data_IF_399598035820
#
_entry.id   IF_399598035820
#
_cell.length_a   1.000
_cell.length_b   1.000
_cell.length_c   1.000
_cell.angle_alpha   90.00
_cell.angle_beta   90.00
_cell.angle_gamma   90.00
#
_symmetry.space_group_name_H-M   'P 1'
#
loop_
_entity.id
_entity.type
_entity.pdbx_description
1 polymer ?
#
# COMPACT_ATOMS: atom_id res chain seq x y z
N UNK A 1 15.62 -2.81 7.46
CA UNK A 1 16.42 -1.76 6.62
C UNK A 1 16.07 -0.42 7.13
N UNK A 2 17.52 0.40 7.48
CA UNK A 2 17.30 1.71 8.06
C UNK A 2 16.73 2.79 6.89
N UNK A 3 15.99 3.26 6.80
CA UNK A 3 15.74 4.59 5.88
C UNK A 3 17.29 5.40 6.13
N UNK A 4 17.59 6.09 5.13
CA UNK A 4 18.63 6.72 4.74
C UNK A 4 19.02 7.59 6.52
N UNK A 5 19.27 7.62 7.16
CA UNK A 5 19.38 8.69 8.42
C UNK A 5 19.15 10.01 7.65
N UNK A 6 18.66 11.48 8.52
CA UNK A 6 18.03 12.09 8.11
C UNK A 6 19.44 13.05 7.46
N UNK A 7 20.70 12.85 8.46
CA UNK A 7 22.18 13.23 7.91
C UNK A 7 22.75 12.29 6.65
N UNK A 8 22.50 11.73 6.20
CA UNK A 8 22.53 11.09 4.73
C UNK A 8 21.61 11.57 4.13
N UNK A 9 20.62 12.11 3.88
CA UNK A 9 19.75 13.11 3.18
C UNK A 9 20.14 14.73 2.91
N UNK A 10 20.91 15.08 3.69
CA UNK A 10 21.33 16.75 3.68
C UNK A 10 22.84 16.91 3.04
N UNK A 11 23.50 15.73 2.56
CA UNK A 11 24.54 15.66 2.24
C UNK A 11 24.31 15.54 0.51
N UNK A 12 24.18 16.93 0.08
CA UNK A 12 24.11 17.71 -1.29
C UNK A 12 23.41 16.28 -2.12
N UNK A 13 22.23 15.28 -2.23
CA UNK A 13 21.79 14.39 -2.55
C UNK A 13 20.85 15.04 -3.40
N UNK A 14 20.92 14.78 -4.98
CA UNK A 14 20.41 15.08 -5.50
C UNK A 14 19.03 14.10 -6.11
N UNK A 15 17.52 14.76 -5.73
CA UNK A 15 16.14 13.68 -5.64
C UNK A 15 15.29 13.47 -6.90
N UNK A 16 15.26 12.91 -7.82
CA UNK A 16 13.82 12.98 -8.45
C UNK A 16 13.01 12.31 -7.92
N UNK A 17 12.01 13.24 -7.43
CA UNK A 17 10.58 12.77 -7.55
C UNK A 17 9.24 12.93 -8.46
N UNK A 18 9.16 12.07 -8.90
CA UNK A 18 7.93 11.65 -9.77
C UNK A 18 7.01 12.07 -9.44
N UNK A 19 6.22 13.28 -9.76
CA UNK A 19 5.19 14.42 -9.55
C UNK A 19 4.13 12.85 -9.90
N UNK A 20 3.00 13.05 -8.77
CA UNK A 20 1.93 12.81 -8.94
C UNK A 20 0.64 13.30 -9.85
N UNK A 21 -0.23 13.24 -10.44
CA UNK A 21 -1.34 14.42 -10.88
C UNK A 21 -1.45 15.34 -9.34
N UNK A 22 -1.47 16.96 -9.49
CA UNK A 22 -1.29 17.20 -9.02
C UNK A 22 -3.13 17.15 -8.24
N UNK A 23 -3.20 16.74 -7.05
CA UNK A 23 -4.45 16.45 -6.88
C UNK A 23 -4.65 15.48 -5.68
N UNK A 24 -3.79 14.93 -5.26
CA UNK A 24 -4.16 13.75 -3.90
C UNK A 24 -2.89 13.04 -3.48
N UNK A 25 -2.84 11.71 -3.59
CA UNK A 25 -1.89 10.69 -3.04
C UNK A 25 -0.88 10.86 -4.24
N UNK A 26 0.01 11.11 -4.16
CA UNK A 26 1.31 11.47 -5.23
C UNK A 26 2.35 10.67 -4.08
N UNK A 27 3.27 9.95 -4.95
CA UNK A 27 4.65 9.14 -4.34
C UNK A 27 5.09 10.36 -3.75
N UNK A 28 5.39 11.64 -4.35
CA UNK A 28 6.15 12.85 -3.83
C UNK A 28 5.41 13.36 -2.55
N UNK A 29 4.43 13.59 -2.42
CA UNK A 29 3.46 13.97 -1.09
C UNK A 29 3.70 13.40 -0.18
N UNK A 30 3.75 11.55 -0.45
CA UNK A 30 4.05 10.52 0.60
C UNK A 30 5.76 10.59 1.34
N UNK A 31 6.59 10.73 0.52
CA UNK A 31 7.52 10.80 0.57
C UNK A 31 7.53 12.35 1.60
N UNK A 32 7.28 13.05 1.25
CA UNK A 32 7.76 14.22 1.90
C UNK A 32 6.95 14.44 3.69
N UNK A 33 5.99 13.44 3.47
CA UNK A 33 4.87 13.40 5.01
C UNK A 33 6.54 12.28 5.33
N UNK A 34 6.78 11.05 5.26
CA UNK A 34 7.72 10.39 5.88
C UNK A 34 9.26 11.31 6.51
N UNK A 35 9.29 12.13 5.53
CA UNK A 35 10.75 12.87 5.69
C UNK A 35 10.38 13.87 7.37
N UNK A 36 9.25 14.42 6.83
CA UNK A 36 8.42 14.75 8.21
C UNK A 36 8.46 14.60 10.00
N UNK A 37 7.88 12.75 9.49
CA UNK A 37 7.88 11.98 10.54
C UNK A 37 9.28 11.60 10.97
N UNK A 38 10.06 12.05 10.15
CA UNK A 38 11.20 11.44 10.45
C UNK A 38 12.18 12.73 11.09
N UNK A 39 11.53 13.80 11.17
CA UNK A 39 12.06 14.96 11.38
C UNK A 39 12.62 15.78 10.55
N UNK A 40 13.23 15.63 9.29
CA UNK A 40 13.22 16.13 8.08
C UNK A 40 12.51 17.25 7.34
N UNK A 41 12.98 18.39 7.75
CA UNK A 41 12.48 19.50 6.77
C UNK A 41 12.25 19.26 5.35
N UNK A 42 11.36 19.22 4.43
CA UNK A 42 11.56 18.59 2.93
C UNK A 42 11.82 20.41 2.95
N UNK A 43 12.10 21.24 2.87
CA UNK A 43 12.71 22.35 2.03
C UNK A 43 14.19 22.09 2.57
N UNK A 44 14.79 21.64 3.05
CA UNK A 44 16.08 20.97 3.28
C UNK A 44 16.77 20.03 2.28
N UNK A 45 15.97 19.42 1.18
CA UNK A 45 15.80 18.76 0.47
C UNK A 45 16.07 19.18 -0.75
N UNK A 46 16.90 18.63 -2.04
CA UNK A 46 16.90 19.33 -3.10
C UNK A 46 16.50 18.36 -4.27
N UNK A 47 15.09 18.70 -4.49
CA UNK A 47 13.97 17.91 -5.50
C UNK A 47 13.90 18.36 -6.89
N UNK A 48 14.14 17.40 -7.69
CA UNK A 48 13.16 17.87 -9.02
C UNK A 48 11.60 16.82 -9.06
N UNK A 49 11.19 17.59 -9.38
CA UNK A 49 9.80 17.33 -9.46
C UNK A 49 8.83 18.13 -10.58
N UNK A 50 9.04 19.40 -11.44
CA UNK A 50 8.70 19.82 -11.83
C UNK A 50 8.32 19.10 -13.17
N UNK A 51 8.98 18.40 -13.88
CA UNK A 51 8.60 17.46 -15.15
C UNK A 51 8.27 16.21 -14.80
N UNK A 52 7.67 15.51 -16.29
CA UNK A 52 7.12 14.35 -16.79
C UNK A 52 7.69 13.56 -15.83
N UNK A 53 7.14 12.41 -15.31
CA UNK A 53 7.45 11.02 -14.38
C UNK A 53 8.40 10.00 -15.67
N UNK A 54 7.79 10.44 -16.75
CA UNK A 54 8.82 9.49 -17.48
C UNK A 54 10.03 10.10 -17.71
N UNK A 55 10.47 11.49 -18.17
CA UNK A 55 11.37 12.17 -18.20
C UNK A 55 12.10 12.14 -16.97
N UNK A 56 11.71 12.39 -15.97
CA UNK A 56 12.19 12.41 -14.61
C UNK A 56 13.03 10.96 -14.21
N UNK A 57 12.31 9.93 -14.85
CA UNK A 57 12.64 8.61 -14.54
C UNK A 57 14.38 8.02 -15.65
N UNK A 58 13.94 9.17 -17.36
CA UNK A 58 15.04 8.63 -17.98
C UNK A 58 16.45 10.03 -17.48
N UNK A 59 16.18 10.82 -16.55
CA UNK A 59 17.43 11.66 -16.54
C UNK A 59 17.91 11.14 -15.18
N UNK A 60 17.69 10.67 -14.24
CA UNK A 60 17.56 9.53 -13.19
C UNK A 60 18.50 8.22 -13.70
N UNK A 61 18.35 7.88 -14.66
CA UNK A 61 18.96 6.68 -15.63
C UNK A 61 20.42 7.57 -16.18
N UNK A 62 20.20 8.61 -16.96
CA UNK A 62 21.08 9.11 -17.49
C UNK A 62 22.31 9.83 -16.16
N UNK A 63 22.15 9.72 -14.76
CA UNK A 63 22.73 10.05 -14.08
C UNK A 63 22.93 11.09 -13.56
N UNK A 64 21.60 12.39 -13.81
CA UNK A 64 21.38 13.43 -13.40
C UNK A 64 21.13 13.31 -11.92
N UNK A 65 20.06 12.69 -10.71
CA UNK A 65 20.01 12.29 -9.54
C UNK A 65 20.75 10.92 -9.19
N UNK A 66 20.88 10.93 -7.67
CA UNK A 66 21.15 10.06 -6.98
C UNK A 66 20.03 8.86 -6.69
N UNK A 67 19.05 10.02 -6.23
CA UNK A 67 17.32 8.61 -5.79
C UNK A 67 16.52 8.47 -6.86
N UNK A 68 16.04 7.99 -7.15
CA UNK A 68 14.53 8.18 -7.82
C UNK A 68 13.32 8.02 -7.27
N UNK A 69 12.51 8.71 -6.55
CA UNK A 69 11.28 8.39 -6.34
C UNK A 69 10.26 7.73 -6.91
N UNK A 70 9.59 7.03 -7.17
CA UNK A 70 8.86 6.56 -8.10
C UNK A 70 7.66 5.33 -7.72
N UNK A 71 6.70 4.46 -7.91
CA UNK A 71 5.59 3.29 -7.73
C UNK A 71 6.78 2.17 -8.08
N UNK A 72 6.52 1.19 -6.88
CA UNK A 72 7.19 -0.29 -6.61
C UNK A 72 6.90 -1.00 -8.11
N UNK A 73 6.11 -0.66 -8.91
CA UNK A 73 6.34 -1.28 -10.23
C UNK A 73 7.10 -1.03 -11.31
N UNK A 74 6.98 0.47 -11.31
CA UNK A 74 8.25 1.27 -12.26
C UNK A 74 9.77 0.77 -11.31
N UNK A 75 10.11 1.29 -10.00
CA UNK A 75 11.24 0.79 -9.34
C UNK A 75 11.78 -0.69 -10.04
N UNK A 76 11.05 -1.48 -9.62
CA UNK A 76 11.40 -3.30 -9.81
C UNK A 76 11.81 -3.33 -10.98
N UNK A 77 10.93 -2.86 -12.67
CA UNK A 77 11.00 -2.95 -13.89
C UNK A 77 12.50 -2.17 -14.40
N UNK A 78 13.02 -0.88 -13.48
CA UNK A 78 14.08 -0.12 -13.97
C UNK A 78 15.25 -1.18 -13.12
N UNK A 79 15.47 -1.22 -11.86
CA UNK A 79 16.09 -2.56 -11.32
C UNK A 79 16.53 -3.54 -12.37
N UNK A 80 15.41 -3.89 -12.70
CA UNK A 80 15.42 -5.38 -13.50
C UNK A 80 16.04 -5.34 -14.76
N UNK A 81 16.02 -4.03 -15.35
CA UNK A 81 16.65 -3.49 -16.78
C UNK A 81 18.13 -2.78 -16.45
N UNK A 82 18.37 -2.12 -15.51
CA UNK A 82 19.66 -1.59 -14.95
C UNK A 82 19.82 -2.54 -14.07
N UNK A 83 21.21 -2.94 -14.28
CA UNK A 83 22.19 -3.43 -13.12
C UNK A 83 22.76 -2.08 -11.95
N UNK A 84 23.21 -1.07 -12.62
CA UNK A 84 23.78 -0.02 -11.80
C UNK A 84 22.44 0.62 -10.54
N UNK A 85 21.22 0.05 -11.02
CA UNK A 85 20.11 0.49 -10.21
C UNK A 85 19.59 -0.60 -9.51
N UNK A 86 19.46 -0.31 -7.95
CA UNK A 86 18.95 -0.47 -6.85
C UNK A 86 17.53 -0.53 -5.92
N UNK A 87 17.14 -0.87 -5.92
CA UNK A 87 15.84 -0.62 -5.15
C UNK A 87 16.66 -0.06 -3.21
N UNK A 88 16.32 1.16 -2.99
CA UNK A 88 16.97 1.38 -1.74
C UNK A 88 15.69 1.67 -0.56
N UNK A 89 14.25 1.57 -0.68
CA UNK A 89 13.67 1.84 0.00
C UNK A 89 12.15 1.27 -0.74
N UNK A 90 11.12 0.43 -0.11
CA UNK A 90 9.98 -0.47 -0.78
C UNK A 90 8.90 -0.24 0.10
N UNK A 91 8.83 -0.01 1.47
CA UNK A 91 8.05 -0.06 2.64
C UNK A 91 8.61 0.65 3.77
N UNK A 92 7.32 1.48 4.18
CA UNK A 92 7.84 2.25 5.22
C UNK A 92 7.52 1.46 6.82
N UNK A 93 7.66 1.93 7.86
CA UNK A 93 6.92 1.04 9.36
C UNK A 93 6.39 2.04 9.98
N UNK A 94 6.16 3.54 9.32
CA UNK A 94 5.64 4.43 9.95
C UNK A 94 3.84 4.46 9.92
N UNK A 95 3.62 3.20 9.53
CA UNK A 95 2.10 2.68 9.22
C UNK A 95 1.42 3.02 7.70
N UNK A 96 -0.05 2.39 7.44
CA UNK A 96 -0.58 2.94 6.61
C UNK A 96 -1.23 4.34 6.31
N UNK A 97 -1.31 4.59 4.45
CA UNK A 97 -2.19 5.41 4.42
C UNK A 97 -3.45 4.62 3.10
N UNK A 98 -4.66 5.06 3.26
CA UNK A 98 -5.56 4.90 2.28
C UNK A 98 -4.85 5.15 0.68
N UNK A 99 -4.35 4.52 0.18
CA UNK A 99 -3.55 4.87 -0.94
C UNK A 99 -4.60 4.62 -2.12
N UNK A 100 -5.62 3.65 -2.26
CA UNK A 100 -6.53 3.61 -3.33
C UNK A 100 -8.25 3.24 -2.34
N UNK A 101 -8.77 3.95 -2.78
CA UNK A 101 -10.57 3.83 -2.39
C UNK A 101 -11.32 4.71 -3.46
N UNK A 102 -12.27 4.14 -2.92
CA UNK A 102 -13.43 4.16 -3.84
C UNK A 102 -14.51 5.72 -3.13
N UNK A 103 -15.10 6.46 -4.29
CA UNK A 103 -15.73 7.50 -3.84
C UNK A 103 -17.08 7.53 -4.29
N UNK A 104 -18.31 8.33 -3.18
CA UNK A 104 -19.17 8.38 -3.86
C UNK A 104 -20.58 9.78 -3.43
N UNK A 105 -20.74 10.34 -4.04
CA UNK A 105 -21.31 11.90 -4.01
C UNK A 105 -22.32 11.52 -2.29
N UNK A 106 -22.45 12.10 -1.90
CA UNK A 106 -23.28 12.26 -0.79
C UNK A 106 -24.86 12.55 -1.37
N UNK A 107 -24.67 13.31 -2.20
CA UNK A 107 -26.72 13.47 -2.60
C UNK A 107 -26.41 11.85 -3.69
N UNK A 108 -26.16 10.69 -3.35
CA UNK A 108 -26.48 9.87 -4.51
C UNK A 108 -26.70 8.75 -3.39
N UNK A 109 -26.44 8.82 -2.39
CA UNK A 109 -26.48 8.05 -1.47
C UNK A 109 -28.08 8.03 -0.43
N UNK A 110 -28.64 6.54 -1.18
CA UNK A 110 -29.72 6.63 -0.90
C UNK A 110 -29.70 4.60 -0.56
N UNK A 111 -30.81 4.15 0.17
CA UNK A 111 -30.82 2.93 0.65
C UNK A 111 -30.49 1.31 -0.29
N UNK A 112 -31.34 1.37 -1.52
CA UNK A 112 -30.54 0.90 -2.81
C UNK A 112 -29.25 1.05 -3.51
N UNK A 113 -28.30 2.39 -3.32
CA UNK A 113 -27.39 2.64 -3.37
C UNK A 113 -26.55 1.97 -2.21
N UNK A 114 -26.88 1.98 -1.18
CA UNK A 114 -26.18 1.21 -0.10
C UNK A 114 -26.27 -0.58 -0.03
N UNK A 115 -27.67 -1.08 -0.52
CA UNK A 115 -27.60 -2.27 -1.19
C UNK A 115 -26.53 -2.82 -2.37
N UNK A 116 -26.24 -1.94 -3.02
CA UNK A 116 -25.93 -2.39 -4.19
C UNK A 116 -24.17 -1.97 -3.78
N UNK A 117 -23.63 -0.99 -3.29
CA UNK A 117 -22.46 -0.83 -2.67
C UNK A 117 -21.72 -1.96 -1.50
N UNK A 118 -22.58 -2.70 -0.84
CA UNK A 118 -22.77 -3.84 -0.01
C UNK A 118 -22.04 -4.94 -0.50
N UNK A 119 -22.97 -5.05 -1.55
CA UNK A 119 -22.67 -6.36 -2.57
C UNK A 119 -21.11 -6.28 -3.57
N UNK A 120 -21.15 -4.75 -3.81
CA UNK A 120 -19.81 -4.98 -4.35
C UNK A 120 -18.67 -4.97 -3.53
N UNK A 121 -18.79 -3.80 -1.99
CA UNK A 121 -17.57 -4.70 -1.08
C UNK A 121 -17.17 -6.31 -0.67
N UNK A 122 -18.45 -6.91 -0.83
CA UNK A 122 -18.60 -8.22 -0.50
C UNK A 122 -17.72 -9.04 -1.68
N UNK A 123 -18.00 -8.23 -3.13
CA UNK A 123 -17.00 -9.03 -4.16
C UNK A 123 -15.72 -8.64 -3.82
N UNK A 124 -15.53 -7.28 -3.60
CA UNK A 124 -14.08 -7.28 -3.25
C UNK A 124 -13.07 -7.82 -2.20
N UNK A 125 -14.01 -7.67 -0.84
CA UNK A 125 -13.92 -8.45 -0.01
C UNK A 125 -13.42 -10.26 -0.28
N UNK A 126 -14.14 -10.41 -1.06
CA UNK A 126 -13.49 -12.16 -1.12
C UNK A 126 -12.28 -12.04 -3.01
N UNK A 127 -12.40 -11.02 -3.31
CA UNK A 127 -11.28 -11.24 -4.63
C UNK A 127 -10.08 -10.35 -3.38
N UNK A 128 -9.68 -9.71 -2.62
CA UNK A 128 -8.99 -9.30 -1.81
C UNK A 128 -8.42 -10.63 -1.16
N UNK A 129 -9.55 -11.15 -0.21
CA UNK A 129 -9.08 -12.27 0.42
C UNK A 129 -8.51 -13.61 -0.16
N UNK A 130 -8.90 -13.82 -1.33
CA UNK A 130 -8.25 -14.74 -2.48
C UNK A 130 -7.48 -14.39 -2.98
N UNK A 131 -6.71 -13.20 -3.12
CA UNK A 131 -5.27 -13.29 -3.83
C UNK A 131 -4.30 -12.83 -2.89
N UNK A 132 -4.41 -12.46 -1.41
CA UNK A 132 -3.74 -12.81 -0.14
C UNK A 132 -3.55 -14.39 -0.03
N UNK A 133 -4.74 -15.30 -0.17
CA UNK A 133 -4.37 -16.53 0.05
C UNK A 133 -4.09 -17.14 -1.19
N UNK A 134 -3.48 -17.40 -2.32
CA UNK A 134 -3.25 -17.93 -3.30
C UNK A 134 -1.56 -17.27 -4.11
N UNK A 135 -0.96 -17.56 -4.34
CA UNK A 135 0.53 -17.38 -4.76
C UNK A 135 0.30 -16.75 -6.10
N UNK A 136 0.71 -15.78 -6.67
CA UNK A 136 0.62 -14.73 -7.82
C UNK A 136 0.82 -15.76 -8.99
N UNK A 137 1.90 -16.51 -9.06
CA UNK A 137 1.75 -17.53 -9.74
C UNK A 137 0.49 -18.30 -10.50
N UNK A 138 -0.41 -18.66 -9.54
CA UNK A 138 -1.48 -19.52 -9.90
C UNK A 138 -2.47 -18.55 -10.66
N UNK A 139 -2.47 -17.42 -10.94
CA UNK A 139 -2.99 -16.36 -11.28
C UNK A 139 -2.44 -15.66 -12.07
N UNK A 140 -1.37 -16.26 -12.75
CA UNK A 140 -0.17 -14.92 -13.83
C UNK A 140 -0.61 -14.59 -15.05
N UNK A 141 -1.84 -15.55 -15.62
CA UNK A 141 -2.24 -15.38 -16.85
C UNK A 141 -3.14 -13.67 -16.67
N UNK A 142 -4.08 -13.87 -15.43
CA UNK A 142 -4.70 -12.50 -15.25
C UNK A 142 -3.77 -11.54 -15.07
N UNK A 143 -3.12 -11.35 -14.14
CA UNK A 143 -1.62 -10.50 -14.18
C UNK A 143 -1.32 -10.03 -15.34
N UNK A 144 -0.85 -11.00 -16.75
CA UNK A 144 0.17 -10.57 -17.66
C UNK A 144 -1.08 -9.99 -18.44
N UNK A 145 -2.65 -10.47 -18.27
CA UNK A 145 -3.53 -9.49 -19.08
C UNK A 145 -3.51 -8.13 -18.68
N UNK A 146 -3.65 -7.74 -17.07
CA UNK A 146 -3.80 -6.47 -16.34
C UNK A 146 -2.68 -5.85 -16.85
N UNK A 147 -1.42 -6.32 -17.13
CA UNK A 147 -0.34 -5.32 -17.19
C UNK A 147 0.69 -6.11 -18.15
N UNK A 148 0.29 -5.82 -19.68
CA UNK A 148 0.67 -6.54 -20.72
C UNK A 148 2.12 -5.50 -21.19
N UNK A 149 2.61 -5.03 -20.46
CA UNK A 149 3.67 -3.89 -20.98
C UNK A 149 4.66 -4.31 -19.25
N UNK A 150 4.15 -4.98 -19.08
CA UNK A 150 5.58 -5.45 -17.70
C UNK A 150 6.11 -6.35 -18.01
N UNK A 151 7.04 -7.11 -17.59
CA UNK A 151 7.86 -8.36 -17.44
C UNK A 151 7.23 -9.06 -15.91
N UNK A 152 6.32 -10.27 -16.58
CA UNK A 152 5.18 -11.10 -15.82
C UNK A 152 5.86 -11.28 -14.23
N UNK A 153 7.38 -11.65 -14.64
CA UNK A 153 7.99 -12.27 -13.22
C UNK A 153 7.92 -11.15 -12.46
N UNK A 154 8.33 -9.70 -12.71
CA UNK A 154 8.35 -8.71 -12.04
C UNK A 154 7.02 -8.37 -11.11
N UNK A 155 6.06 -8.79 -12.26
CA UNK A 155 4.99 -8.09 -11.63
C UNK A 155 4.21 -9.63 -10.45
N UNK A 156 4.32 -10.92 -10.86
CA UNK A 156 4.23 -12.03 -9.85
C UNK A 156 5.25 -11.61 -8.61
N UNK A 157 6.73 -11.37 -8.93
CA UNK A 157 7.27 -11.04 -7.91
C UNK A 157 6.69 -9.57 -6.79
N UNK A 158 6.26 -8.78 -7.83
CA UNK A 158 5.87 -7.37 -6.44
C UNK A 158 4.11 -7.73 -6.07
N UNK A 159 3.89 -8.48 -6.86
CA UNK A 159 1.90 -8.87 -6.01
C UNK A 159 2.63 -9.95 -4.51
N UNK A 160 3.20 -10.94 -4.91
CA UNK A 160 4.11 -12.15 -3.49
C UNK A 160 4.53 -10.85 -2.69
N UNK A 161 5.40 -9.73 -2.77
CA UNK A 161 5.58 -8.91 -2.22
C UNK A 161 4.48 -8.10 -1.17
N UNK A 162 3.61 -7.79 -1.79
CA UNK A 162 2.31 -7.01 -1.59
C UNK A 162 1.32 -8.14 -0.69
N UNK A 163 1.63 -9.27 -0.73
CA UNK A 163 0.96 -10.64 -0.04
C UNK A 163 1.35 -10.45 1.08
N UNK A 164 2.64 -10.57 1.38
CA UNK A 164 3.76 -10.81 1.94
C UNK A 164 3.41 -9.64 3.30
N UNK A 165 3.62 -8.57 2.76
CA UNK A 165 3.71 -7.40 3.67
C UNK A 165 2.49 -6.95 4.14
N UNK A 166 1.14 -8.03 3.37
CA UNK A 166 -0.31 -7.45 3.82
C UNK A 166 -0.92 -6.16 3.36
N UNK A 167 -0.60 -5.69 2.58
CA UNK A 167 -1.24 -4.93 1.85
C UNK A 167 -2.60 -5.23 1.22
N UNK A 168 -3.38 -3.94 1.39
CA UNK A 168 -4.77 -4.12 1.35
C UNK A 168 -5.17 -5.03 1.80
N UNK A 169 -5.56 -5.19 3.54
CA UNK A 169 -6.26 -6.64 4.11
C UNK A 169 -8.30 -6.55 4.28
N UNK A 170 -8.60 -5.25 3.70
CA UNK A 170 -9.74 -4.80 4.14
C UNK A 170 -10.27 -4.02 3.47
N UNK A 171 -11.78 -3.58 3.14
CA UNK A 171 -12.20 -2.96 2.11
C UNK A 171 -12.31 -1.90 2.80
N UNK A 172 -12.64 -1.74 4.04
CA UNK A 172 -12.71 -0.56 5.27
C UNK A 172 -11.68 0.44 5.40
N UNK A 173 -11.57 1.65 5.43
CA UNK A 173 -10.58 2.46 5.41
C UNK A 173 -10.66 2.32 7.11
N UNK A 174 -8.87 2.56 7.42
CA UNK A 174 -8.61 2.49 8.90
C UNK A 174 -8.41 4.00 9.86
N UNK A 175 -9.41 3.93 10.77
CA UNK A 175 -9.08 5.72 11.25
C UNK A 175 -7.76 6.09 11.03
N UNK A 176 -7.07 5.21 11.75
CA UNK A 176 -5.30 5.56 11.91
C UNK A 176 -4.69 5.99 10.75
N UNK A 177 -4.95 5.10 9.75
CA UNK A 177 -4.63 5.42 8.23
C UNK A 177 -5.32 6.84 7.78
N UNK A 178 -6.41 7.08 8.02
CA UNK A 178 -6.72 8.15 7.44
C UNK A 178 -6.28 9.31 7.85
N UNK A 179 -6.18 9.18 9.48
CA UNK A 179 -5.34 10.47 10.43
C UNK A 179 -4.43 10.52 10.08
N UNK A 180 -3.61 9.48 9.66
CA UNK A 180 -2.13 9.88 9.12
C UNK A 180 -1.96 10.39 7.54
N UNK A 181 -3.13 10.42 7.06
CA UNK A 181 -2.97 10.68 5.91
C UNK A 181 -3.61 12.41 5.77
N UNK A 182 -4.08 12.82 6.62
CA UNK A 182 -5.10 14.30 7.03
C UNK A 182 -3.83 14.82 7.54
N UNK A 183 -3.20 14.67 8.52
CA UNK A 183 -1.95 15.31 8.45
C UNK A 183 -1.26 15.29 7.71
N UNK A 184 -0.60 14.82 6.72
CA UNK A 184 -0.02 15.10 5.45
C UNK A 184 -0.56 15.81 4.29
N UNK A 185 -2.13 15.43 4.37
CA UNK A 185 -2.70 16.78 2.90
C UNK A 185 -2.45 17.93 3.99
N UNK A 186 -2.80 18.37 5.23
CA UNK A 186 -2.30 19.86 5.95
C UNK A 186 -1.12 20.02 6.09
N UNK A 187 0.09 19.35 6.05
CA UNK A 187 1.08 19.57 5.95
C UNK A 187 1.95 20.45 4.72
N UNK A 188 1.02 19.23 3.85
CA UNK A 188 1.22 20.06 2.15
C UNK A 188 0.52 20.87 1.71
N UNK A 189 -0.68 21.76 2.97
CA UNK A 189 -1.50 22.76 2.68
C UNK A 189 -2.22 23.07 1.49
N UNK A 190 -2.90 21.62 1.08
CA UNK A 190 -3.65 21.01 0.20
C UNK A 190 -5.17 21.05 1.04
N UNK A 191 -5.22 20.96 2.57
CA UNK A 191 -6.17 21.33 3.17
C UNK A 191 -5.90 21.82 4.80
N UNK A 192 -7.07 23.25 5.28
CA UNK A 192 -6.47 24.15 5.87
C UNK A 192 -6.41 23.20 7.68
N UNK A 193 -7.18 22.60 7.71
CA UNK A 193 -7.01 21.66 8.74
C UNK A 193 -7.56 20.51 8.41
N UNK A 194 -6.87 19.67 9.43
CA UNK A 194 -7.40 17.71 9.13
C UNK A 194 -8.98 17.77 8.92
N UNK A 195 -9.49 17.14 8.13
CA UNK A 195 -11.43 16.85 8.19
C UNK A 195 -11.27 15.61 9.06
N UNK A 196 -12.47 15.45 9.54
CA UNK A 196 -12.90 14.58 10.78
C UNK A 196 -13.57 13.17 9.98
N UNK A 197 -13.08 11.87 10.37
CA UNK A 197 -12.82 10.59 9.54
C UNK A 197 -14.43 10.39 9.09
N UNK A 198 -15.61 10.56 10.71
CA UNK A 198 -16.96 10.35 9.94
C UNK A 198 -17.43 11.57 9.07
N UNK A 199 -17.06 12.68 8.30
CA UNK A 199 -17.32 13.38 7.65
C UNK A 199 -17.27 12.96 6.43
N UNK A 200 -15.77 11.97 6.16
CA UNK A 200 -15.58 11.90 4.67
C UNK A 200 -15.68 10.03 4.59
N UNK A 201 -16.02 9.53 6.09
CA UNK A 201 -15.67 8.01 5.73
C UNK A 201 -17.14 7.42 5.87
N UNK A 202 -18.19 7.11 5.09
CA UNK A 202 -19.29 6.42 4.89
C UNK A 202 -19.14 4.54 5.00
N UNK A 203 -18.56 4.47 6.21
CA UNK A 203 -18.35 2.74 6.10
C UNK A 203 -19.26 1.25 5.76
N UNK A 204 -21.10 2.41 5.88
CA UNK A 204 -21.62 1.09 6.58
C UNK A 204 -21.87 -0.35 5.60
N UNK A 205 -21.76 -0.08 4.41
CA UNK A 205 -21.64 -1.07 3.31
C UNK A 205 -20.73 -2.15 3.72
N UNK A 206 -18.98 -1.47 3.36
CA UNK A 206 -18.04 -1.84 3.55
C UNK A 206 -18.16 -2.81 4.93
N UNK A 207 -18.34 -2.14 5.94
CA UNK A 207 -18.31 -3.24 7.51
C UNK A 207 -19.26 -4.41 7.33
N UNK A 208 -20.87 -3.92 6.62
CA UNK A 208 -21.99 -4.85 6.49
C UNK A 208 -20.93 -6.40 5.67
N UNK A 209 -20.45 -5.51 4.49
CA UNK A 209 -19.80 -7.01 3.89
C UNK A 209 -18.37 -7.77 4.29
N UNK A 210 -18.03 -7.12 5.34
CA UNK A 210 -16.90 -7.86 6.30
C UNK A 210 -17.62 -8.50 6.96
N UNK A 211 -18.67 -8.64 8.27
CA UNK A 211 -19.13 -8.86 8.72
C UNK A 211 -20.01 -9.90 8.30
N UNK A 212 -20.66 -10.15 7.29
CA UNK A 212 -21.40 -10.69 6.34
C UNK A 212 -20.06 -12.21 6.56
N UNK A 213 -18.88 -11.98 6.09
CA UNK A 213 -18.03 -13.18 5.68
C UNK A 213 -17.99 -13.73 6.52
N UNK A 214 -17.42 -12.76 8.01
CA UNK A 214 -16.81 -13.48 8.73
C UNK A 214 -18.31 -14.11 9.58
N UNK A 215 -19.46 -13.81 9.47
CA UNK A 215 -20.26 -15.21 9.83
C UNK A 215 -20.53 -16.23 9.25
N UNK A 216 -20.45 -16.05 7.78
CA UNK A 216 -20.27 -17.30 6.65
C UNK A 216 -19.16 -18.10 6.95
N UNK A 217 -17.73 -17.63 7.30
CA UNK A 217 -16.88 -18.44 7.77
C UNK A 217 -16.86 -19.00 9.13
N UNK A 218 -17.87 -18.59 9.93
CA UNK A 218 -18.25 -19.01 11.35
C UNK A 218 -18.80 -20.07 11.22
N UNK A 219 -19.72 -20.25 10.36
CA UNK A 219 -20.58 -21.33 10.20
C UNK A 219 -20.13 -22.33 9.29
N UNK A 220 -19.64 -22.37 8.25
CA UNK A 220 -18.26 -23.90 7.84
C UNK A 220 -17.69 -23.94 8.35
N UNK A 221 -17.09 -23.13 9.30
CA UNK A 221 -16.23 -24.52 10.44
C UNK A 221 -17.24 -25.01 11.69
N UNK A 222 -18.45 -24.35 11.95
CA UNK A 222 -19.12 -25.21 12.61
C UNK A 222 -19.91 -26.34 11.58
N UNK A 223 -19.92 -26.09 10.80
CA UNK A 223 -20.97 -27.46 9.85
C UNK A 223 -19.78 -28.45 9.41
N UNK A 224 -18.33 -28.10 9.97
CA UNK A 224 -17.35 -29.12 9.66
C UNK A 224 -17.17 -29.94 10.58
N UNK A 225 -17.58 -29.32 11.98
CA UNK A 225 -17.71 -29.98 13.46
C UNK A 225 -18.55 -30.71 14.11
N UNK A 226 -19.63 -31.06 13.33
CA UNK A 226 -20.48 -32.18 13.03
C UNK A 226 -20.79 -33.12 12.69
N UNK A 227 -19.46 -33.48 11.64
CA UNK A 227 -18.94 -34.81 11.23
C UNK A 227 -17.53 -35.39 11.44
N UNK A 228 -17.71 -36.48 12.43
CA UNK A 228 -16.40 -36.83 12.88
C UNK A 228 -15.32 -36.16 14.10
N UNK A 229 -15.58 -37.09 15.05
CA UNK A 229 -14.20 -36.45 16.45
C UNK A 229 -12.77 -37.12 15.85
N UNK A 230 -11.92 -36.56 15.33
CA UNK A 230 -11.05 -37.32 15.57
C UNK A 230 -9.52 -35.96 16.22
N UNK A 231 -9.41 -36.45 17.41
CA UNK A 231 -8.41 -35.86 18.54
C UNK A 231 -6.31 -36.26 18.04
N UNK A 232 -6.64 -35.11 17.45
CA UNK A 232 -4.53 -35.20 18.12
C UNK A 232 -3.42 -34.70 17.26
N UNK A 233 -2.42 -33.43 17.63
CA UNK A 233 -1.48 -32.90 17.44
C UNK A 233 -1.18 -32.56 16.10
N UNK A 234 -0.31 -31.21 15.82
CA UNK A 234 0.58 -30.68 16.79
C UNK A 234 0.08 -29.02 16.82
N UNK A 235 0.51 -28.86 17.88
CA UNK A 235 1.02 -27.06 18.01
C UNK A 235 2.39 -27.14 17.68
N UNK A 236 2.71 -26.49 17.01
CA UNK A 236 4.32 -25.62 16.77
C UNK A 236 4.11 -24.75 17.78
N UNK A 237 5.10 -24.69 18.68
CA UNK A 237 5.86 -23.58 19.82
C UNK A 237 7.10 -23.51 19.35
N UNK A 238 7.93 -22.81 18.89
CA UNK A 238 9.80 -22.87 18.97
C UNK A 238 9.89 -21.37 19.70
N UNK A 239 10.79 -21.53 20.84
CA UNK A 239 11.85 -20.50 20.87
C UNK A 239 12.65 -21.55 22.11
N UNK A 240 13.76 -21.00 22.32
CA UNK A 240 14.82 -20.03 21.86
C UNK A 240 15.87 -20.31 21.23
N UNK A 241 17.04 -19.76 20.79
CA UNK A 241 18.09 -19.21 21.07
C UNK A 241 18.62 -17.89 21.01
N UNK A 242 18.81 -17.94 23.03
CA UNK A 242 19.68 -16.70 23.10
C UNK A 242 20.75 -16.58 22.84
N UNK A 243 21.59 -15.30 22.16
CA UNK A 243 22.69 -16.00 21.95
C UNK A 243 23.55 -15.42 23.28
N UNK A 244 25.18 -15.42 23.40
CA UNK A 244 25.70 -15.15 24.92
C UNK A 244 25.76 -14.21 25.46
N UNK A 245 25.43 -13.96 26.90
CA UNK A 245 26.33 -13.15 27.61
C UNK A 245 27.68 -13.27 27.68
N UNK A 246 28.73 -12.09 27.38
CA UNK A 246 30.17 -12.40 27.52
C UNK A 246 30.43 -13.08 28.77
#
# INVERSE_FOLDING_TARGET
>A
MKIPTPASLLDQVKIMLRAGSIGGASVGLFFKMLLRENGVDPRQVDYIQDLDGVMLGNLFQGGMGDYFITDNLSARIMAARNPDVSIALECVTQGEVPWSVYYQETAKITTEALAVQERFFLGLQKGINWVLANDAESFCEELAELFPKAPIDVVVGLTNSFRREGMWRSVVVPPLAFKRWQQGLTDARLVKVPLFYDSMINDVAAAAAVSKLRSNGLKDKKTLTDGKSVSNGTQHMVQPLTPPSD
#
